data_IF_159304309131
#
_entry.id   IF_159304309131
#
_cell.length_a   1.000
_cell.length_b   1.000
_cell.length_c   1.000
_cell.angle_alpha   90.00
_cell.angle_beta   90.00
_cell.angle_gamma   90.00
#
_symmetry.space_group_name_H-M   'P 1'
#
loop_
_entity.id
_entity.type
_entity.pdbx_description
1 polymer ?
#
# COMPACT_ATOMS: atom_id res chain seq x y z
N UNK A 1 -23.81 -15.84 -14.50
CA UNK A 1 -22.92 -14.68 -13.42
C UNK A 1 -23.29 -13.61 -14.07
N UNK A 2 -23.97 -12.20 -13.33
CA UNK A 2 -24.23 -11.27 -13.35
C UNK A 2 -22.92 -10.60 -14.10
N UNK A 3 -23.34 -9.94 -14.86
CA UNK A 3 -21.71 -9.20 -16.35
C UNK A 3 -21.61 -8.06 -15.22
N UNK A 4 -20.18 -8.13 -14.66
CA UNK A 4 -19.88 -6.83 -14.02
C UNK A 4 -19.95 -5.89 -14.63
N UNK A 5 -20.75 -4.74 -14.13
CA UNK A 5 -20.43 -3.38 -15.33
C UNK A 5 -18.69 -2.57 -15.16
N UNK A 6 -18.68 -2.43 -16.44
CA UNK A 6 -17.30 -1.82 -16.76
C UNK A 6 -17.71 -0.13 -16.64
N UNK A 7 -16.61 0.25 -15.85
CA UNK A 7 -16.71 1.77 -15.70
C UNK A 7 -15.97 2.86 -16.55
N UNK A 8 -14.55 2.04 -16.82
CA UNK A 8 -13.72 2.65 -17.92
C UNK A 8 -13.99 2.45 -19.30
N UNK A 9 -14.40 3.53 -19.85
CA UNK A 9 -14.27 3.50 -21.09
C UNK A 9 -13.25 2.78 -22.54
N UNK A 10 -12.53 3.35 -21.67
CA UNK A 10 -10.91 2.24 -22.35
C UNK A 10 -11.18 0.91 -22.24
N UNK A 11 -11.54 0.30 -20.99
CA UNK A 11 -12.00 -0.86 -20.60
C UNK A 11 -13.51 -1.66 -21.60
N UNK A 12 -14.50 -1.10 -21.63
CA UNK A 12 -15.43 -1.00 -22.22
C UNK A 12 -14.88 -1.19 -23.80
N UNK A 13 -14.41 -0.25 -24.36
CA UNK A 13 -14.25 -0.22 -26.06
C UNK A 13 -13.45 -1.47 -26.30
N UNK A 14 -12.62 -2.19 -25.48
CA UNK A 14 -11.60 -2.91 -25.53
C UNK A 14 -12.43 -4.29 -25.91
N UNK A 15 -13.44 -4.66 -24.69
CA UNK A 15 -14.59 -5.77 -24.82
C UNK A 15 -15.53 -5.75 -25.97
N UNK A 16 -15.80 -4.34 -26.12
CA UNK A 16 -16.78 -4.42 -27.64
C UNK A 16 -16.14 -4.62 -28.84
N UNK A 17 -14.69 -4.16 -28.63
CA UNK A 17 -14.13 -4.17 -30.05
C UNK A 17 -13.75 -5.92 -30.33
N UNK A 18 -13.39 -6.69 -28.81
CA UNK A 18 -13.39 -8.33 -29.12
C UNK A 18 -14.64 -9.16 -29.34
N UNK A 19 -15.69 -8.32 -28.83
CA UNK A 19 -17.12 -9.10 -29.36
C UNK A 19 -17.32 -8.37 -30.82
N UNK A 20 -16.83 -7.33 -31.14
CA UNK A 20 -17.51 -7.37 -32.66
C UNK A 20 -16.23 -7.96 -33.81
N UNK A 21 -14.77 -7.97 -33.26
CA UNK A 21 -14.26 -8.61 -34.14
C UNK A 21 -14.82 -10.23 -34.32
N UNK A 22 -15.38 -10.68 -33.46
CA UNK A 22 -16.23 -12.29 -33.35
C UNK A 22 -17.40 -12.51 -33.50
N UNK A 23 -18.11 -11.25 -34.16
CA UNK A 23 -19.44 -10.85 -34.55
C UNK A 23 -19.82 -11.70 -35.99
N UNK A 24 -20.87 -12.99 -36.21
CA UNK A 24 -21.11 -13.49 -37.38
C UNK A 24 -21.15 -12.33 -38.85
N UNK A 25 -21.56 -10.80 -38.39
CA UNK A 25 -21.41 -10.12 -39.47
C UNK A 25 -20.02 -9.44 -39.89
N UNK A 26 -19.09 -9.86 -39.10
CA UNK A 26 -17.81 -9.38 -39.07
C UNK A 26 -16.61 -10.58 -39.53
N UNK A 27 -16.97 -11.26 -38.58
CA UNK A 27 -16.30 -12.74 -39.04
C UNK A 27 -15.81 -13.73 -40.39
N UNK A 28 -14.89 -12.99 -41.21
CA UNK A 28 -14.84 -14.08 -42.00
C UNK A 28 -13.98 -15.15 -41.64
N UNK A 29 -14.54 -16.58 -41.20
CA UNK A 29 -13.89 -17.83 -40.88
C UNK A 29 -12.69 -18.21 -41.71
N UNK A 30 -12.50 -18.09 -42.95
CA UNK A 30 -11.13 -18.13 -43.75
C UNK A 30 -9.97 -17.44 -43.08
N UNK A 31 -10.41 -16.38 -42.27
CA UNK A 31 -9.06 -15.40 -41.63
C UNK A 31 -9.08 -15.77 -39.90
N UNK A 32 -9.72 -16.27 -40.08
CA UNK A 32 -9.80 -16.60 -38.39
C UNK A 32 -8.73 -16.23 -37.62
N UNK A 33 -7.66 -16.97 -38.03
CA UNK A 33 -5.83 -16.72 -37.49
C UNK A 33 -5.74 -15.18 -37.52
N UNK A 34 -6.59 -14.17 -38.47
CA UNK A 34 -5.89 -12.56 -38.45
C UNK A 34 -6.71 -11.72 -37.15
N UNK A 35 -7.86 -12.47 -37.02
CA UNK A 35 -8.79 -12.09 -35.70
C UNK A 35 -8.36 -12.37 -34.38
N UNK A 36 -7.94 -13.50 -34.28
CA UNK A 36 -6.92 -13.57 -33.48
C UNK A 36 -5.90 -13.03 -32.87
N UNK A 37 -5.04 -12.61 -34.25
CA UNK A 37 -3.69 -11.64 -34.23
C UNK A 37 -4.38 -10.76 -33.29
N UNK A 38 -5.34 -10.05 -33.95
CA UNK A 38 -6.09 -8.86 -33.76
C UNK A 38 -6.83 -8.82 -32.51
N UNK A 39 -7.22 -9.69 -31.84
CA UNK A 39 -7.77 -9.89 -30.41
C UNK A 39 -6.00 -9.70 -29.27
N UNK A 40 -5.49 -10.56 -29.60
CA UNK A 40 -3.87 -10.46 -28.73
C UNK A 40 -3.42 -9.44 -29.22
N UNK A 41 -3.33 -8.25 -30.31
CA UNK A 41 -2.80 -7.27 -30.17
C UNK A 41 -3.62 -6.13 -29.40
N UNK A 42 -5.26 -6.31 -29.31
CA UNK A 42 -6.11 -5.40 -28.46
C UNK A 42 -5.54 -5.52 -26.98
N UNK A 43 -5.71 -7.22 -26.31
CA UNK A 43 -5.28 -7.25 -24.96
C UNK A 43 -3.78 -6.68 -24.69
N UNK A 44 -3.09 -6.80 -25.66
CA UNK A 44 -1.23 -6.93 -25.43
C UNK A 44 -1.66 -4.92 -25.37
N UNK A 45 -2.21 -4.46 -26.04
CA UNK A 45 -2.28 -2.98 -26.04
C UNK A 45 -2.37 -2.09 -24.93
N UNK A 46 -3.90 -2.63 -24.17
CA UNK A 46 -4.45 -2.28 -23.30
C UNK A 46 -3.76 -2.82 -22.06
N UNK A 47 -2.79 -3.74 -22.00
CA UNK A 47 -2.18 -4.19 -20.98
C UNK A 47 -1.07 -3.05 -20.95
N UNK A 48 -0.19 -2.68 -22.42
CA UNK A 48 0.81 -1.59 -22.38
C UNK A 48 0.58 -0.38 -21.48
N UNK A 49 -0.81 0.15 -22.28
CA UNK A 49 -1.07 1.82 -21.46
C UNK A 49 -1.61 1.83 -20.51
N UNK A 50 -1.93 0.59 -19.44
CA UNK A 50 -2.36 0.36 -17.88
C UNK A 50 -0.70 0.25 -17.28
N UNK A 51 0.27 -1.07 -17.96
CA UNK A 51 1.90 -0.79 -17.53
C UNK A 51 2.71 0.59 -17.50
N UNK A 52 2.54 1.36 -18.71
CA UNK A 52 3.19 2.67 -18.59
C UNK A 52 2.83 3.40 -17.68
N UNK A 53 1.14 3.94 -17.94
CA UNK A 53 0.57 4.50 -16.52
C UNK A 53 0.75 4.39 -15.11
N UNK A 54 0.76 3.08 -14.48
CA UNK A 54 1.38 2.50 -13.16
C UNK A 54 2.97 2.73 -12.96
N UNK A 55 3.50 2.76 -14.46
CA UNK A 55 5.06 3.20 -14.02
C UNK A 55 5.22 4.48 -13.88
N UNK A 56 4.96 5.34 -14.50
CA UNK A 56 4.58 6.90 -14.52
C UNK A 56 4.09 7.00 -12.89
N UNK A 57 3.36 6.94 -12.86
CA UNK A 57 2.26 6.86 -11.42
C UNK A 57 3.51 6.35 -10.15
N UNK A 58 4.49 5.56 -10.30
CA UNK A 58 5.14 5.51 -9.50
C UNK A 58 6.71 5.82 -9.86
N UNK A 59 6.69 6.55 -10.42
CA UNK A 59 8.31 7.17 -11.00
C UNK A 59 7.99 8.49 -10.69
N UNK A 60 6.48 8.93 -10.17
CA UNK A 60 6.08 10.78 -10.02
C UNK A 60 7.28 11.18 -8.71
N UNK A 61 8.23 10.73 -8.28
CA UNK A 61 8.58 11.48 -7.05
C UNK A 61 10.20 11.35 -7.59
N UNK A 62 10.64 11.81 -9.27
CA UNK A 62 11.78 11.62 -9.74
C UNK A 62 11.92 12.51 -10.97
N UNK A 63 10.73 11.67 -12.06
CA UNK A 63 10.83 12.22 -13.54
C UNK A 63 9.93 13.17 -14.29
N UNK A 64 10.71 13.75 -14.86
CA UNK A 64 10.04 15.09 -15.70
C UNK A 64 9.47 14.78 -17.20
N UNK A 65 9.95 13.67 -17.83
CA UNK A 65 9.24 12.88 -19.03
C UNK A 65 8.57 11.83 -18.70
N UNK A 66 6.79 11.60 -18.43
CA UNK A 66 6.37 10.99 -19.27
C UNK A 66 6.16 10.78 -21.04
N UNK A 67 5.88 9.52 -21.57
CA UNK A 67 5.61 9.09 -22.30
C UNK A 67 4.31 9.93 -22.93
N UNK A 68 3.40 10.21 -23.54
CA UNK A 68 2.20 10.97 -23.63
C UNK A 68 1.19 10.10 -23.05
N UNK A 69 1.44 8.43 -23.39
CA UNK A 69 0.36 7.22 -22.96
C UNK A 69 0.18 7.34 -22.05
N UNK A 70 1.10 7.87 -20.89
CA UNK A 70 0.97 7.46 -19.62
C UNK A 70 0.42 9.03 -18.50
N UNK A 71 0.17 9.95 -18.98
CA UNK A 71 -0.20 11.35 -18.59
C UNK A 71 -1.49 10.94 -17.66
N UNK A 72 -2.41 10.50 -18.19
CA UNK A 72 -3.62 9.91 -17.51
C UNK A 72 -3.74 9.40 -15.81
N UNK A 73 -2.81 8.51 -15.66
CA UNK A 73 -2.44 8.09 -14.86
C UNK A 73 -1.71 9.01 -13.91
N UNK A 74 -0.86 10.17 -14.12
CA UNK A 74 -0.62 11.27 -13.02
C UNK A 74 -2.08 12.19 -12.78
N UNK A 75 -2.69 12.84 -13.88
CA UNK A 75 -3.73 13.52 -13.45
C UNK A 75 -4.57 13.02 -12.89
N UNK A 76 -5.03 11.95 -12.61
CA UNK A 76 -6.41 11.25 -12.12
C UNK A 76 -6.22 11.12 -10.30
N UNK A 77 -7.03 11.26 -9.48
CA UNK A 77 -6.93 10.69 -8.16
C UNK A 77 -6.35 9.04 -7.84
N UNK A 78 -6.12 9.49 -7.09
CA UNK A 78 -6.07 7.98 -6.31
C UNK A 78 -7.01 7.08 -6.34
N UNK A 79 -8.26 7.28 -5.60
CA UNK A 79 -9.37 7.02 -5.80
C UNK A 79 -10.18 6.45 -6.73
N UNK A 80 -9.32 6.89 -8.06
CA UNK A 80 -10.06 6.24 -9.22
C UNK A 80 -9.50 4.78 -9.96
N UNK A 81 -8.38 4.78 -8.93
CA UNK A 81 -7.39 3.19 -9.30
C UNK A 81 -8.40 2.50 -8.88
N UNK A 82 -9.31 2.33 -7.89
CA UNK A 82 -10.47 1.48 -7.75
C UNK A 82 -11.26 1.33 -8.88
N UNK A 83 -11.38 1.92 -10.12
CA UNK A 83 -12.49 1.70 -10.96
C UNK A 83 -11.26 1.09 -12.36
N UNK A 84 -10.15 1.20 -12.16
CA UNK A 84 -8.98 0.99 -13.02
C UNK A 84 -8.47 -0.59 -12.77
N UNK A 85 -8.84 -1.00 -10.80
CA UNK A 85 -8.94 -2.28 -10.39
C UNK A 85 -9.89 -3.14 -11.04
N UNK A 86 -11.30 -2.44 -10.53
CA UNK A 86 -13.22 -3.28 -10.92
C UNK A 86 -12.55 -3.72 -12.24
N UNK A 87 -12.14 -2.86 -12.89
CA UNK A 87 -12.06 -2.98 -14.79
C UNK A 87 -11.32 -3.86 -15.12
N UNK A 88 -10.13 -3.81 -14.39
CA UNK A 88 -9.22 -4.94 -14.98
C UNK A 88 -9.67 -6.41 -14.43
N UNK A 89 -10.31 -6.13 -13.05
CA UNK A 89 -10.41 -7.84 -12.94
C UNK A 89 -11.47 -8.45 -13.52
N UNK A 90 -12.62 -7.16 -14.20
CA UNK A 90 -13.71 -7.83 -15.18
C UNK A 90 -12.96 -8.71 -16.66
N UNK A 91 -12.23 -7.40 -16.81
CA UNK A 91 -11.82 -8.13 -18.22
C UNK A 91 -10.74 -9.04 -18.25
N UNK A 92 -10.28 -9.84 -16.97
CA UNK A 92 -9.41 -10.54 -16.64
C UNK A 92 -10.63 -11.85 -16.77
N UNK A 93 -11.85 -11.59 -15.92
CA UNK A 93 -12.67 -12.20 -15.87
C UNK A 93 -13.58 -12.77 -16.86
N UNK A 94 -13.83 -12.27 -18.15
CA UNK A 94 -14.17 -11.80 -19.47
C UNK A 94 -13.29 -12.97 -20.37
N UNK A 95 -12.29 -12.70 -20.38
CA UNK A 95 -11.02 -13.42 -20.76
C UNK A 95 -10.61 -14.57 -20.37
N UNK A 96 -11.12 -14.87 -19.05
CA UNK A 96 -10.86 -16.29 -18.27
C UNK A 96 -11.03 -17.58 -19.22
N UNK A 97 -10.52 -18.81 -18.95
CA UNK A 97 -11.01 -19.84 -19.06
C UNK A 97 -12.48 -20.14 -18.96
N UNK A 98 -13.07 -19.43 -18.32
CA UNK A 98 -14.56 -20.01 -18.13
C UNK A 98 -15.43 -18.57 -18.27
N UNK A 99 -14.78 -17.90 -18.79
CA UNK A 99 -15.09 -16.64 -19.84
C UNK A 99 -15.93 -16.55 -21.56
N UNK A 100 -17.33 -15.33 -21.05
CA UNK A 100 -18.09 -15.46 -22.25
C UNK A 100 -17.11 -15.42 -23.78
N UNK A 101 -16.06 -14.57 -23.70
CA UNK A 101 -15.50 -14.10 -24.86
C UNK A 101 -14.68 -15.48 -25.06
N UNK A 102 -14.05 -15.97 -24.45
CA UNK A 102 -13.17 -17.51 -24.85
C UNK A 102 -14.29 -18.67 -25.22
N UNK A 103 -15.53 -18.74 -24.49
CA UNK A 103 -16.55 -19.76 -24.87
C UNK A 103 -17.21 -19.47 -26.50
N UNK A 104 -17.47 -17.83 -26.48
CA UNK A 104 -17.62 -17.67 -27.97
C UNK A 104 -16.91 -18.01 -29.11
N UNK A 105 -15.57 -17.77 -28.72
CA UNK A 105 -14.46 -17.98 -29.65
C UNK A 105 -14.30 -19.58 -30.39
N UNK A 106 -14.26 -20.13 -28.75
CA UNK A 106 -14.31 -21.96 -29.09
C UNK A 106 -16.04 -22.50 -29.88
N UNK A 107 -16.74 -21.82 -30.00
CA UNK A 107 -18.41 -21.80 -30.03
C UNK A 107 -18.42 -21.86 -31.83
N UNK A 108 -17.78 -20.45 -31.96
CA UNK A 108 -17.38 -20.34 -33.69
C UNK A 108 -16.62 -21.22 -34.39
N UNK A 109 -15.41 -21.96 -33.61
CA UNK A 109 -14.10 -22.38 -33.96
C UNK A 109 -14.67 -23.97 -33.83
N UNK A 110 -16.25 -24.43 -33.51
CA UNK A 110 -15.82 -25.78 -33.20
C UNK A 110 -16.10 -26.69 -34.65
N UNK A 111 -15.91 -26.21 -36.13
CA UNK A 111 -15.93 -27.17 -36.80
C UNK A 111 -13.97 -27.31 -37.15
N UNK A 112 -13.41 -26.93 -36.33
CA UNK A 112 -11.82 -27.02 -36.57
C UNK A 112 -11.37 -28.29 -35.69
N UNK A 113 -10.26 -28.69 -35.84
CA UNK A 113 -9.45 -29.15 -34.97
C UNK A 113 -8.86 -29.13 -33.60
N UNK A 114 -9.50 -30.01 -32.43
CA UNK A 114 -9.40 -29.74 -31.17
C UNK A 114 -7.78 -29.33 -31.22
N UNK A 115 -6.88 -29.55 -31.48
CA UNK A 115 -5.85 -28.94 -31.23
C UNK A 115 -5.58 -27.80 -31.36
N UNK A 116 -6.44 -26.68 -32.48
CA UNK A 116 -6.83 -25.58 -32.74
C UNK A 116 -7.14 -24.95 -31.53
N UNK A 117 -8.28 -25.55 -31.46
CA UNK A 117 -9.08 -25.00 -30.63
C UNK A 117 -8.48 -24.76 -29.03
N UNK A 118 -7.28 -25.65 -29.22
CA UNK A 118 -6.50 -25.80 -27.54
C UNK A 118 -5.96 -24.40 -28.05
N UNK A 119 -5.50 -24.38 -28.88
CA UNK A 119 -4.14 -23.42 -29.11
C UNK A 119 -4.52 -22.09 -29.09
N UNK A 120 -5.77 -21.94 -29.83
CA UNK A 120 -6.34 -20.63 -29.63
C UNK A 120 -6.78 -19.76 -28.25
N UNK A 121 -7.53 -21.12 -27.74
CA UNK A 121 -7.87 -20.58 -26.04
C UNK A 121 -6.44 -20.70 -25.32
N UNK A 122 -5.31 -21.41 -25.26
CA UNK A 122 -3.90 -20.89 -24.62
C UNK A 122 -3.48 -19.69 -25.08
N UNK A 123 -3.36 -19.14 -26.25
CA UNK A 123 -2.53 -18.03 -26.59
C UNK A 123 -3.96 -16.43 -26.25
N UNK A 124 -5.13 -16.95 -26.13
CA UNK A 124 -5.68 -15.99 -25.17
C UNK A 124 -5.44 -15.79 -24.03
N UNK A 125 -5.39 -17.10 -23.28
CA UNK A 125 -5.37 -17.23 -22.10
C UNK A 125 -3.81 -16.66 -21.54
N UNK A 126 -2.69 -16.66 -22.40
CA UNK A 126 -1.41 -16.11 -22.20
C UNK A 126 -1.39 -15.06 -22.61
N UNK A 127 -2.09 -14.15 -23.24
CA UNK A 127 -2.12 -12.82 -23.45
C UNK A 127 -2.89 -12.51 -22.56
N UNK A 128 -3.51 -12.51 -21.08
CA UNK A 128 -4.23 -12.60 -20.14
C UNK A 128 -3.26 -12.27 -19.02
N UNK A 129 -2.00 -13.26 -18.90
CA UNK A 129 -1.57 -12.73 -17.95
C UNK A 129 -0.72 -11.88 -17.46
N UNK A 130 0.23 -11.04 -18.24
CA UNK A 130 0.57 -10.11 -18.16
C UNK A 130 -0.22 -8.80 -17.57
N UNK A 131 -1.60 -8.60 -17.51
CA UNK A 131 -2.96 -8.61 -17.34
C UNK A 131 -3.00 -8.50 -15.59
N UNK A 132 -3.10 -9.68 -15.03
CA UNK A 132 -3.01 -10.36 -13.94
C UNK A 132 -2.28 -9.50 -13.36
N UNK A 133 -0.64 -9.76 -13.93
CA UNK A 133 0.65 -9.38 -13.12
C UNK A 133 0.02 -7.84 -13.07
N UNK A 134 -0.13 -6.84 -13.56
CA UNK A 134 -0.72 -5.45 -13.36
C UNK A 134 -1.69 -5.47 -11.52
N UNK A 135 -2.34 -6.05 -11.27
CA UNK A 135 -3.20 -6.19 -10.25
C UNK A 135 -2.51 -5.73 -8.84
N UNK A 136 -1.01 -6.45 -8.66
CA UNK A 136 -0.61 -5.88 -7.20
C UNK A 136 0.15 -4.72 -7.68
N UNK A 137 0.22 -3.90 -9.24
CA UNK A 137 1.27 -3.00 -9.19
C UNK A 137 -0.49 -1.73 -9.15
N UNK A 138 -1.07 -1.60 -9.41
CA UNK A 138 -2.25 -1.11 -9.17
C UNK A 138 -2.53 -0.79 -7.41
N UNK A 139 -2.72 -2.15 -6.96
CA UNK A 139 -3.08 -2.13 -5.48
C UNK A 139 -1.64 -1.43 -4.79
N UNK A 140 -0.33 -1.37 -5.20
CA UNK A 140 0.77 -0.81 -4.81
C UNK A 140 0.70 0.85 -4.85
N UNK A 141 -0.05 0.87 -5.88
CA UNK A 141 -0.18 2.72 -6.52
C UNK A 141 -0.92 3.21 -5.27
N UNK A 142 -2.15 2.36 -4.92
CA UNK A 142 -2.89 3.09 -3.82
C UNK A 142 -2.64 2.95 -2.40
N UNK A 143 -1.85 2.09 -2.13
CA UNK A 143 -0.81 1.60 -0.75
C UNK A 143 0.17 3.22 -0.79
N UNK A 144 0.48 3.13 -1.73
CA UNK A 144 1.73 4.13 -1.64
C UNK A 144 1.48 5.32 -1.89
N UNK A 145 0.28 6.07 -2.06
CA UNK A 145 -0.11 7.65 -2.05
C UNK A 145 -0.83 7.39 -0.50
N UNK A 146 -1.46 6.54 0.04
CA UNK A 146 -2.16 6.06 1.38
C UNK A 146 -0.62 6.80 2.36
N UNK A 147 0.13 6.48 2.23
CA UNK A 147 1.32 5.64 3.03
C UNK A 147 1.95 7.22 3.10
N UNK A 148 2.23 7.99 1.72
CA UNK A 148 2.78 8.93 1.81
C UNK A 148 2.29 10.11 2.62
N UNK A 149 0.66 9.97 2.20
CA UNK A 149 0.31 10.95 2.81
C UNK A 149 0.25 10.96 4.61
N UNK A 150 0.40 9.93 4.67
CA UNK A 150 -0.01 9.38 6.27
C UNK A 150 1.60 9.75 7.04
N UNK A 151 2.82 9.64 5.85
CA UNK A 151 4.07 10.03 6.45
C UNK A 151 4.10 11.41 6.39
N UNK A 152 3.25 12.44 6.44
CA UNK A 152 3.22 13.73 6.61
C UNK A 152 2.92 13.82 8.12
N UNK A 153 2.09 13.08 8.84
CA UNK A 153 1.71 13.42 10.33
C UNK A 153 2.99 12.79 10.79
N UNK A 154 3.74 11.77 10.62
CA UNK A 154 4.70 10.93 11.51
C UNK A 154 5.75 12.37 11.34
N UNK A 155 6.17 13.12 9.97
CA UNK A 155 7.01 14.22 10.72
C UNK A 155 7.23 15.27 11.76
N UNK A 156 5.90 14.75 12.57
CA UNK A 156 5.53 15.48 13.61
C UNK A 156 6.84 14.51 15.18
N UNK A 157 6.55 13.69 14.73
CA UNK A 157 7.41 12.67 15.59
C UNK A 157 8.77 13.21 16.34
N UNK A 158 9.52 14.18 15.25
CA UNK A 158 10.70 14.88 15.76
C UNK A 158 10.72 16.14 16.89
N UNK A 159 9.36 16.55 16.75
CA UNK A 159 9.16 17.53 17.79
C UNK A 159 9.06 16.82 19.01
N UNK A 160 8.91 15.37 19.53
CA UNK A 160 9.00 14.87 20.83
C UNK A 160 10.57 15.02 21.90
N UNK A 161 11.19 15.02 21.18
CA UNK A 161 13.01 15.08 21.35
C UNK A 161 12.96 16.58 22.16
N UNK A 162 12.44 17.63 20.82
CA UNK A 162 12.64 18.75 22.07
C UNK A 162 11.60 18.97 22.95
N UNK A 163 10.70 18.51 22.93
CA UNK A 163 9.57 18.89 24.10
C UNK A 163 9.74 18.32 25.72
N UNK A 164 10.54 17.09 25.42
CA UNK A 164 11.04 16.31 26.60
C UNK A 164 12.43 16.61 27.12
N UNK A 165 13.21 17.07 26.17
CA UNK A 165 14.74 17.56 26.38
C UNK A 165 14.81 18.61 27.23
N UNK A 166 15.29 18.10 28.90
CA UNK A 166 15.62 19.69 29.64
C UNK A 166 13.68 20.00 30.14
N UNK A 167 12.96 19.73 30.06
CA UNK A 167 11.78 19.66 30.84
C UNK A 167 11.50 18.52 32.14
N UNK A 168 10.83 19.30 32.97
CA UNK A 168 10.74 18.40 34.07
C UNK A 168 8.73 17.66 34.04
N UNK A 169 8.32 18.27 33.06
CA UNK A 169 7.05 17.43 32.62
C UNK A 169 6.52 15.98 32.35
N UNK A 170 6.16 15.18 33.10
CA UNK A 170 5.90 13.79 32.34
C UNK A 170 5.18 13.97 31.14
N UNK A 171 5.17 13.46 30.43
CA UNK A 171 3.99 12.69 29.57
C UNK A 171 2.48 11.75 29.90
N UNK A 172 1.65 12.07 30.24
CA UNK A 172 0.46 11.49 30.81
C UNK A 172 -0.55 11.09 29.51
N UNK A 173 -0.84 11.70 27.82
CA UNK A 173 -1.14 11.48 26.67
C UNK A 173 -0.34 11.12 25.79
N UNK A 174 -1.22 10.15 24.82
CA UNK A 174 -0.31 10.53 23.18
C UNK A 174 -0.24 11.84 23.13
N UNK A 175 0.64 11.94 21.69
CA UNK A 175 1.27 12.95 21.12
C UNK A 175 -0.22 13.08 20.15
N UNK A 176 -0.85 14.58 19.70
CA UNK A 176 -2.31 14.96 18.82
C UNK A 176 -1.97 14.33 17.64
N UNK A 177 -0.66 14.13 17.01
CA UNK A 177 -0.62 13.86 15.20
C UNK A 177 -0.77 12.10 15.59
N UNK A 178 -0.80 11.33 16.51
CA UNK A 178 -1.06 9.53 16.56
C UNK A 178 -2.27 9.87 15.70
N UNK A 179 -3.53 10.51 16.18
CA UNK A 179 -4.81 10.38 15.34
C UNK A 179 -4.86 10.77 13.83
N UNK A 180 -3.87 11.59 13.63
CA UNK A 180 -3.46 11.95 11.86
C UNK A 180 -3.01 10.61 11.20
N UNK A 181 -2.22 9.81 11.76
CA UNK A 181 -1.33 8.69 11.20
C UNK A 181 -2.45 7.96 10.61
N UNK A 182 -3.31 7.36 10.72
CA UNK A 182 -4.51 6.42 10.18
C UNK A 182 -5.50 6.80 9.14
N UNK A 183 -5.37 8.23 9.18
CA UNK A 183 -6.78 9.15 9.05
C UNK A 183 -6.68 9.09 7.49
N UNK A 184 -5.53 8.95 6.23
CA UNK A 184 -5.67 8.88 4.84
C UNK A 184 -6.15 7.70 4.35
N UNK A 185 -5.77 6.63 5.68
CA UNK A 185 -6.57 4.83 4.76
C UNK A 185 -7.67 5.06 5.12
N UNK A 186 -8.44 5.70 6.51
CA UNK A 186 -10.15 5.87 7.24
C UNK A 186 -10.29 6.25 5.85
N UNK A 187 -10.00 7.73 5.32
CA UNK A 187 -10.83 8.46 4.64
C UNK A 187 -11.11 7.53 3.33
N UNK A 188 -9.55 6.80 2.57
CA UNK A 188 -9.87 6.21 1.68
C UNK A 188 -11.01 4.86 1.63
N UNK A 189 -10.93 3.75 3.01
CA UNK A 189 -11.92 3.49 3.31
C UNK A 189 -13.52 3.32 3.19
N UNK A 190 -13.57 5.02 3.67
CA UNK A 190 -14.95 5.44 3.97
C UNK A 190 -15.51 6.05 2.81
N UNK A 191 -14.79 6.43 1.64
CA UNK A 191 -14.75 7.36 0.37
C UNK A 191 -15.74 6.07 -0.61
N UNK A 192 -16.90 7.24 -1.18
CA UNK A 192 -18.24 6.20 -1.92
C UNK A 192 -17.46 5.05 -3.28
N UNK A 193 -16.33 4.96 -3.49
CA UNK A 193 -16.05 4.13 -4.55
C UNK A 193 -15.71 2.63 -4.05
N UNK A 194 -15.42 2.76 -2.84
CA UNK A 194 -14.26 1.31 -2.42
C UNK A 194 -15.51 0.29 -2.44
N UNK A 195 -17.01 0.43 -2.49
CA UNK A 195 -17.83 -0.53 -3.06
C UNK A 195 -17.25 -1.09 -4.12
N UNK A 196 -16.48 -0.48 -5.10
CA UNK A 196 -16.20 -1.63 -6.22
C UNK A 196 -15.04 -2.73 -6.27
N UNK A 197 -14.49 -2.75 -4.80
CA UNK A 197 -13.53 -3.35 -4.75
C UNK A 197 -14.03 -4.92 -3.65
N UNK A 198 -13.35 -5.78 -4.62
CA UNK A 198 -13.84 -7.30 -3.27
C UNK A 198 -13.34 -7.10 -2.32
N UNK A 199 -13.84 -7.34 -1.32
CA UNK A 199 -13.73 -7.91 0.87
C UNK A 199 -12.15 -8.19 0.25
N UNK A 200 -11.46 -8.87 0.21
CA UNK A 200 -10.35 -9.35 -0.46
C UNK A 200 -9.40 -7.90 -0.66
N UNK A 201 -9.79 -7.49 -1.53
CA UNK A 201 -8.87 -6.27 -2.04
C UNK A 201 -8.65 -5.75 -0.84
N UNK A 202 -9.92 -4.88 -0.03
CA UNK A 202 -10.10 -4.04 0.58
C UNK A 202 -9.15 -4.75 1.86
N UNK A 203 -9.28 -6.01 2.46
CA UNK A 203 -8.48 -6.57 3.09
C UNK A 203 -7.01 -6.47 2.88
N UNK A 204 -6.84 -6.61 1.71
CA UNK A 204 -5.01 -6.47 1.09
C UNK A 204 -4.82 -5.16 1.37
N UNK A 205 -5.38 -4.10 0.92
CA UNK A 205 -5.25 -2.71 0.73
C UNK A 205 -5.11 -2.25 2.27
N UNK A 206 -6.01 -2.56 3.44
CA UNK A 206 -5.74 -2.12 4.57
C UNK A 206 -4.31 -2.75 5.30
N UNK A 207 -4.05 -3.95 4.92
CA UNK A 207 -3.12 -4.85 6.26
C UNK A 207 -1.58 -4.22 5.09
N UNK A 208 -1.94 -4.07 3.68
CA UNK A 208 -0.55 -3.47 2.73
C UNK A 208 -0.10 -2.01 3.44
N UNK A 209 -1.64 -1.36 3.54
CA UNK A 209 -0.99 0.03 4.17
C UNK A 209 -1.05 0.21 5.32
N UNK A 210 -1.45 -0.44 6.57
CA UNK A 210 -1.20 -0.60 7.96
C UNK A 210 0.66 -0.94 7.96
N UNK A 211 0.85 -2.02 7.69
CA UNK A 211 2.30 -2.49 7.38
C UNK A 211 3.33 -2.15 7.14
N UNK A 212 3.07 -0.80 5.92
CA UNK A 212 4.26 0.10 5.68
C UNK A 212 3.83 1.46 6.49
N UNK A 213 3.08 1.62 7.27
CA UNK A 213 2.99 3.21 7.47
C UNK A 213 3.30 2.45 9.25
N UNK A 214 2.95 1.73 9.42
CA UNK A 214 4.05 1.05 11.00
C UNK A 214 5.46 0.71 10.35
N UNK A 215 6.03 0.50 9.59
CA UNK A 215 6.99 -0.06 9.16
C UNK A 215 8.20 1.33 9.08
N UNK A 216 7.40 2.35 8.69
CA UNK A 216 8.14 3.98 8.63
C UNK A 216 8.05 4.57 10.14
N UNK A 217 6.97 4.17 10.66
CA UNK A 217 6.65 4.78 12.10
C UNK A 217 7.83 3.95 12.70
N UNK A 218 8.06 2.80 12.78
CA UNK A 218 9.39 1.91 13.63
C UNK A 218 10.54 2.84 12.77
N UNK A 219 10.58 2.73 11.95
CA UNK A 219 12.36 3.57 11.48
C UNK A 219 12.53 4.87 12.01
N UNK A 220 11.71 5.34 12.37
CA UNK A 220 11.84 7.17 12.80
C UNK A 220 11.79 6.68 14.23
N UNK A 221 11.11 6.10 15.32
CA UNK A 221 10.85 5.96 16.57
C UNK A 221 12.13 5.59 16.72
N UNK A 222 12.93 4.36 16.11
CA UNK A 222 14.25 3.33 16.45
C UNK A 222 15.10 4.33 16.59
N UNK A 223 15.30 5.21 15.41
CA UNK A 223 16.25 6.64 15.05
C UNK A 223 16.02 7.45 16.22
N UNK A 224 15.08 7.93 16.45
CA UNK A 224 15.08 9.03 17.64
C UNK A 224 15.50 8.58 18.98
N UNK A 225 15.02 6.65 19.35
CA UNK A 225 15.29 6.48 20.66
C UNK A 225 17.05 6.38 20.51
N UNK A 226 17.45 5.55 19.51
CA UNK A 226 18.96 5.39 19.62
C UNK A 226 19.63 6.82 19.77
N UNK A 227 18.99 7.99 18.76
CA UNK A 227 19.66 9.32 19.19
C UNK A 227 19.86 9.90 20.28
N UNK A 228 18.64 9.44 21.44
CA UNK A 228 18.36 9.67 22.17
C UNK A 228 19.58 9.09 23.37
N UNK A 229 19.51 7.92 23.47
CA UNK A 229 20.27 7.45 24.20
C UNK A 229 21.73 7.10 23.84
N UNK A 230 22.48 7.60 23.17
CA UNK A 230 23.76 7.78 22.36
C UNK A 230 23.78 8.90 22.47
N UNK A 231 23.45 9.97 23.03
CA UNK A 231 23.42 11.96 23.68
C UNK A 231 23.24 11.58 25.14
N UNK A 232 22.07 10.61 25.92
CA UNK A 232 22.41 10.41 27.09
C UNK A 232 23.67 9.58 27.73
N UNK A 233 24.55 9.46 27.29
CA UNK A 233 25.18 8.30 27.04
C UNK A 233 26.73 8.93 27.47
N UNK A 234 26.66 10.30 26.52
CA UNK A 234 27.94 10.77 26.34
C UNK A 234 27.72 11.99 26.95
N UNK A 235 26.98 12.35 27.77
CA UNK A 235 26.76 13.61 28.62
C UNK A 235 26.66 13.06 30.07
N UNK A 236 26.23 11.46 30.60
CA UNK A 236 26.82 11.08 31.52
C UNK A 236 28.71 10.38 31.49
N UNK A 237 29.17 10.19 30.62
CA UNK A 237 30.79 10.17 30.68
C UNK A 237 31.00 11.43 30.94
N UNK A 238 30.74 12.77 30.10
CA UNK A 238 31.11 13.68 30.14
C UNK A 238 31.32 14.54 32.00
N UNK A 239 29.93 14.24 32.62
CA UNK A 239 29.82 14.28 33.74
C UNK A 239 30.59 13.66 34.64
N UNK A 240 30.61 12.25 34.91
CA UNK A 240 31.57 11.22 34.94
C UNK A 240 33.04 11.97 34.51
N UNK A 241 33.37 12.59 33.95
CA UNK A 241 35.12 13.28 33.99
C UNK A 241 35.16 13.93 34.49
N UNK A 242 33.97 15.17 34.58
CA UNK A 242 33.64 16.35 35.43
C UNK A 242 34.30 16.16 36.81
N UNK A 243 33.66 15.00 37.32
CA UNK A 243 33.34 14.72 38.75
C UNK A 243 34.49 14.06 39.44
N UNK A 244 35.62 13.36 38.48
CA UNK A 244 36.89 13.05 38.73
C UNK A 244 38.07 14.27 38.84
N UNK A 245 37.55 15.25 37.85
CA UNK A 245 38.11 16.39 38.37
C UNK A 245 37.93 17.45 39.63
N UNK A 246 37.18 17.41 40.14
CA UNK A 246 36.54 18.37 40.97
C UNK A 246 36.62 17.58 42.63
N UNK A 247 36.23 16.25 42.74
CA UNK A 247 36.71 15.50 43.77
C UNK A 247 35.37 15.63 44.24
N UNK A 248 33.80 15.52 43.77
CA UNK A 248 32.93 15.76 44.49
C UNK A 248 32.24 14.27 44.84
N UNK A 249 31.78 14.55 46.16
CA UNK A 249 31.21 13.25 47.09
C UNK A 249 29.83 12.23 45.72
N UNK A 250 29.82 11.49 45.97
CA UNK A 250 28.55 10.40 45.28
C UNK A 250 27.61 10.12 46.12
N UNK A 251 26.33 11.39 46.13
CA UNK A 251 25.05 11.55 46.37
C UNK A 251 24.07 12.53 46.14
N UNK A 252 23.11 11.74 45.67
CA UNK A 252 21.80 13.00 45.04
C UNK A 252 22.22 13.01 43.22
N UNK A 253 22.17 12.19 42.66
CA UNK A 253 20.82 12.10 41.51
C UNK A 253 20.52 10.70 40.71
N UNK A 254 19.96 9.56 41.40
CA UNK A 254 20.04 8.27 41.16
C UNK A 254 18.40 7.98 41.00
N UNK A 255 17.63 9.62 41.09
CA UNK A 255 16.33 8.97 41.07
C UNK A 255 15.25 10.20 40.05
N UNK A 256 15.83 10.93 38.70
CA UNK A 256 15.48 11.78 37.82
C UNK A 256 15.51 11.14 36.90
N UNK A 257 14.43 10.66 36.56
CA UNK A 257 13.61 10.00 35.42
C UNK A 257 14.57 10.81 34.18
N UNK A 258 15.07 9.76 32.79
CA UNK A 258 16.32 10.85 32.34
C UNK A 258 15.36 11.42 31.25
N UNK A 259 15.72 11.83 30.31
CA UNK A 259 15.28 12.53 29.03
C UNK A 259 14.68 11.27 27.92
N UNK A 260 15.66 10.53 28.07
CA UNK A 260 15.36 9.20 27.01
C UNK A 260 14.38 8.80 27.61
N UNK A 261 14.03 8.36 28.97
CA UNK A 261 13.14 7.75 29.21
C UNK A 261 11.64 8.62 29.54
N UNK A 262 11.85 9.74 29.19
CA UNK A 262 10.52 10.82 29.12
C UNK A 262 9.99 10.91 27.57
N UNK A 263 11.02 10.38 26.64
CA UNK A 263 10.73 10.23 25.26
C UNK A 263 10.13 8.91 25.35
N UNK A 264 11.22 7.57 25.97
CA UNK A 264 10.23 6.34 25.58
C UNK A 264 8.68 6.25 25.92
N UNK A 265 8.46 7.38 27.31
CA UNK A 265 7.29 7.56 27.60
C UNK A 265 6.41 7.65 26.95
N UNK A 266 6.74 8.70 26.24
CA UNK A 266 5.99 9.65 25.37
C UNK A 266 5.50 8.24 23.94
N UNK A 267 6.76 8.19 23.32
CA UNK A 267 6.58 7.32 22.50
C UNK A 267 6.07 6.12 22.62
N UNK A 268 5.84 5.04 24.13
CA UNK A 268 4.96 4.40 24.62
C UNK A 268 3.36 4.55 24.74
N UNK A 269 3.05 5.97 25.10
CA UNK A 269 1.61 6.20 24.83
C UNK A 269 1.10 6.48 23.53
N UNK A 270 1.94 7.12 22.72
CA UNK A 270 2.04 6.81 21.40
C UNK A 270 1.21 5.26 20.45
N UNK A 271 2.35 4.52 21.09
CA UNK A 271 2.02 3.69 19.95
C UNK A 271 1.32 2.65 20.35
N UNK A 272 0.72 2.75 21.96
CA UNK A 272 -0.47 2.39 22.49
C UNK A 272 -1.85 2.87 21.70
N UNK A 273 -2.09 4.11 21.51
CA UNK A 273 -3.18 4.65 20.96
C UNK A 273 -3.14 4.69 19.47
N UNK A 274 -1.84 4.62 18.89
CA UNK A 274 -1.93 4.08 17.19
C UNK A 274 -2.27 2.52 16.98
N UNK A 275 -1.86 1.40 18.14
CA UNK A 275 -2.99 0.29 18.19
C UNK A 275 -4.35 0.30 18.31
N UNK A 276 -5.25 1.01 19.37
CA UNK A 276 -5.93 1.74 19.63
C UNK A 276 -6.66 1.79 17.73
N UNK A 277 -6.07 2.95 17.64
CA UNK A 277 -6.75 3.29 15.89
C UNK A 277 -6.67 1.97 15.26
N UNK A 278 -5.55 1.45 15.08
CA UNK A 278 -5.26 0.29 14.54
C UNK A 278 -6.69 -0.66 14.58
N UNK A 279 -6.86 -1.04 15.82
CA UNK A 279 -8.27 -1.46 15.94
C UNK A 279 -9.47 -1.39 15.77
N UNK A 280 -9.99 0.15 15.35
CA UNK A 280 -11.13 0.57 14.45
C UNK A 280 -10.92 0.59 13.21
N UNK A 281 -10.20 -0.17 12.58
CA UNK A 281 -9.77 -0.52 11.05
C UNK A 281 -10.04 -1.96 10.78
N UNK A 282 -9.71 -2.87 12.33
CA UNK A 282 -10.13 -4.13 12.43
C UNK A 282 -8.56 -4.86 12.42
N UNK A 283 -7.62 -3.92 12.26
CA UNK A 283 -6.22 -4.56 12.31
C UNK A 283 -5.62 -4.41 14.28
N UNK A 284 -5.67 -6.46 14.27
CA UNK A 284 -4.54 -6.86 15.37
C UNK A 284 -3.35 -6.09 15.06
N UNK A 285 -2.77 -5.09 15.88
CA UNK A 285 -1.47 -4.39 16.06
C UNK A 285 -0.18 -5.66 16.55
N UNK A 286 -0.62 -7.07 17.25
CA UNK A 286 -0.04 -8.08 17.35
C UNK A 286 0.48 -8.28 16.36
N UNK A 287 -0.03 -8.52 14.73
CA UNK A 287 -0.06 -9.17 13.81
C UNK A 287 1.26 -8.53 13.28
N UNK A 288 1.53 -6.97 13.34
CA UNK A 288 2.17 -6.60 12.84
C UNK A 288 3.82 -6.96 13.10
N UNK A 289 4.57 -7.25 12.54
CA UNK A 289 5.91 -7.78 12.67
C UNK A 289 6.40 -6.09 13.42
N UNK A 290 6.58 -5.16 12.55
CA UNK A 290 6.61 -3.43 12.91
C UNK A 290 6.73 -2.93 13.85
N UNK A 291 4.95 -3.60 14.58
CA UNK A 291 4.26 -2.94 15.75
C UNK A 291 4.97 -3.60 16.83
N UNK A 292 5.51 -4.90 16.55
CA UNK A 292 5.97 -5.70 18.13
C UNK A 292 7.35 -5.14 17.99
N UNK A 293 8.29 -4.70 16.85
CA UNK A 293 9.45 -4.00 17.41
C UNK A 293 9.22 -2.73 17.43
N UNK A 294 8.54 -1.86 17.10
CA UNK A 294 7.88 -0.83 18.14
C UNK A 294 7.73 -0.86 19.39
N UNK A 295 6.67 -2.03 20.02
CA UNK A 295 6.91 -2.46 21.38
C UNK A 295 8.11 -2.07 22.28
N UNK A 296 8.56 -3.16 21.53
CA UNK A 296 10.11 -3.85 22.09
C UNK A 296 10.48 -2.17 22.13
N UNK A 297 10.73 -1.55 21.32
CA UNK A 297 11.91 -0.25 21.04
C UNK A 297 11.74 0.81 22.68
N UNK A 298 10.38 0.60 22.91
CA UNK A 298 9.90 1.94 23.87
C UNK A 298 8.68 1.36 25.19
N UNK A 299 8.38 -0.02 25.09
CA UNK A 299 8.23 -0.16 26.33
C UNK A 299 8.80 -0.33 27.44
N UNK A 300 8.28 -0.19 28.51
CA UNK A 300 9.10 -0.50 29.73
C UNK A 300 9.63 -1.62 30.01
N UNK A 301 10.80 -1.94 30.71
CA UNK A 301 11.02 -3.13 30.82
C UNK A 301 10.12 -4.23 31.38
N UNK A 302 9.12 -4.12 32.30
CA UNK A 302 8.31 -4.80 32.86
C UNK A 302 7.39 -5.10 31.99
N UNK A 303 6.73 -4.21 30.61
CA UNK A 303 6.18 -4.96 29.94
C UNK A 303 6.56 -4.79 28.12
N UNK A 304 8.07 -5.22 28.29
CA UNK A 304 8.33 -5.88 27.14
C UNK A 304 8.19 -6.71 26.18
N UNK A 305 7.51 -7.88 27.60
CA UNK A 305 7.19 -9.73 27.11
C UNK A 305 5.42 -9.70 26.83
N UNK A 306 4.99 -8.80 27.32
CA UNK A 306 3.46 -9.02 27.16
C UNK A 306 2.74 -7.47 25.89
N UNK A 307 2.06 -7.74 25.12
CA UNK A 307 1.69 -6.25 24.32
C UNK A 307 -0.04 -6.31 24.59
N UNK A 308 -0.42 -5.33 25.94
CA UNK A 308 -1.62 -4.62 26.40
C UNK A 308 -1.69 -3.63 25.80
N UNK A 309 -3.06 -3.41 25.58
CA UNK A 309 -3.48 -2.05 24.88
C UNK A 309 -5.00 -1.70 25.76
#
# INVERSE_FOLDING_TARGET
MKQKTLLLKQSIKLLESLQSCWSDDVLVFSHSDKFLRLSLQLISRYTTWLSSGLAARNASDGSTSSPADSEWALSVPVEDFIYVMHDVNAVIGELSESGDFVGRVNQLLASCPIEVLTLVKQSILQAVEPLKELLPSIMDVMIGVIVKRSNEDLKHLKGITATYRMTNKLPVRHSPYVSGILHPLKVFLEGDRVHYLSEDDKTKLRRGSTDKITATYYDMVSEVVNVARKTESSLQRLRQGQQKRIGGSTDASDNIISDTDKICMQLFLDIQEYARNLRTLGIDAREIESYRSLWQCVAPKDKQDSIQF
#
